data_IF_887986501413
#
_entry.id   IF_887986501413
#
_cell.length_a   1.000
_cell.length_b   1.000
_cell.length_c   1.000
_cell.angle_alpha   90.00
_cell.angle_beta   90.00
_cell.angle_gamma   90.00
#
_symmetry.space_group_name_H-M   'P 1'
#
loop_
_entity.id
_entity.type
_entity.pdbx_description
1 polymer ?
#
# COMPACT_ATOMS: atom_id res chain seq x y z
N UNK A 1 -10.32 20.56 37.38
CA UNK A 1 -9.54 18.82 37.25
C UNK A 1 -10.73 18.03 37.76
N UNK A 2 -11.53 17.72 36.37
CA UNK A 2 -12.62 17.00 36.32
C UNK A 2 -12.04 15.54 35.60
N UNK A 3 -11.96 14.44 36.20
CA UNK A 3 -11.33 12.94 35.76
C UNK A 3 -12.70 12.36 34.74
N UNK A 4 -12.69 12.26 33.63
CA UNK A 4 -13.73 11.40 32.56
C UNK A 4 -12.63 9.92 32.70
N UNK A 5 -13.90 9.55 34.08
CA UNK A 5 -13.40 7.90 34.18
C UNK A 5 -14.13 7.06 32.76
N UNK A 6 -13.64 6.55 31.74
CA UNK A 6 -13.95 5.86 30.65
C UNK A 6 -14.48 4.19 31.03
N UNK A 7 -15.78 4.30 31.02
CA UNK A 7 -16.25 3.17 31.44
C UNK A 7 -15.78 2.25 30.47
N UNK A 8 -15.15 1.07 30.69
CA UNK A 8 -15.22 -0.36 29.66
C UNK A 8 -16.54 -1.07 30.04
N UNK A 9 -17.00 -0.83 29.06
CA UNK A 9 -18.47 -1.87 29.15
C UNK A 9 -17.96 -3.91 28.18
N UNK A 10 -17.26 -3.91 29.70
CA UNK A 10 -17.01 -5.72 29.55
C UNK A 10 -19.01 -6.34 29.38
N UNK A 11 -19.07 -6.41 28.00
CA UNK A 11 -20.02 -7.48 27.43
C UNK A 11 -19.68 -9.00 28.10
N UNK A 12 -20.35 -9.60 29.42
CA UNK A 12 -20.57 -10.93 29.44
C UNK A 12 -21.43 -11.45 28.72
N UNK A 13 -21.15 -11.94 27.93
CA UNK A 13 -21.54 -12.82 26.77
C UNK A 13 -22.07 -13.87 28.38
N UNK A 14 -23.30 -14.14 28.56
CA UNK A 14 -24.05 -14.86 29.13
C UNK A 14 -24.95 -16.20 28.38
N UNK A 15 -24.52 -16.98 28.21
CA UNK A 15 -24.42 -18.27 27.58
C UNK A 15 -25.50 -19.17 28.66
N UNK A 16 -26.72 -18.79 28.27
CA UNK A 16 -27.77 -19.57 29.06
C UNK A 16 -28.06 -21.01 28.27
N UNK A 17 -27.60 -22.11 28.30
CA UNK A 17 -28.46 -23.16 28.12
C UNK A 17 -29.61 -23.70 28.42
N UNK A 18 -30.46 -23.39 27.90
CA UNK A 18 -31.71 -23.27 28.13
C UNK A 18 -32.36 -24.51 27.26
N UNK A 19 -32.86 -25.37 27.76
CA UNK A 19 -33.48 -26.72 26.64
C UNK A 19 -34.37 -26.46 26.29
N UNK A 20 -34.97 -27.30 24.86
CA UNK A 20 -36.29 -26.96 23.85
C UNK A 20 -37.24 -27.00 23.68
N UNK A 21 -38.38 -26.32 23.46
CA UNK A 21 -39.38 -26.52 22.82
C UNK A 21 -40.15 -25.42 21.99
N UNK A 22 -40.79 -26.11 20.88
CA UNK A 22 -41.10 -25.71 19.96
C UNK A 22 -40.79 -24.55 18.76
N UNK A 23 -40.59 -24.64 17.60
CA UNK A 23 -41.31 -24.72 16.24
C UNK A 23 -40.33 -24.88 15.56
N UNK A 24 -40.93 -25.80 14.47
CA UNK A 24 -40.20 -25.77 12.87
C UNK A 24 -40.59 -24.92 11.57
N UNK A 25 -39.51 -24.01 12.16
CA UNK A 25 -38.82 -22.96 11.17
C UNK A 25 -37.86 -23.33 10.97
N UNK A 26 -37.48 -23.78 9.27
CA UNK A 26 -36.14 -24.44 9.48
C UNK A 26 -35.32 -24.13 9.75
N UNK A 27 -34.46 -24.75 10.81
CA UNK A 27 -33.26 -24.43 11.57
C UNK A 27 -32.00 -24.13 10.35
N UNK A 28 -31.97 -22.82 9.17
CA UNK A 28 -30.84 -22.70 9.07
C UNK A 28 -29.62 -22.77 9.95
N UNK A 29 -28.72 -23.74 10.03
CA UNK A 29 -27.65 -23.32 10.66
C UNK A 29 -26.59 -22.69 10.07
N UNK A 30 -26.66 -21.52 10.40
CA UNK A 30 -26.14 -20.46 10.21
C UNK A 30 -24.64 -20.76 9.73
N UNK A 31 -24.26 -19.98 8.75
CA UNK A 31 -22.95 -20.79 8.16
C UNK A 31 -22.51 -19.53 8.99
N UNK A 32 -21.09 -20.07 9.40
CA UNK A 32 -20.01 -18.96 9.70
C UNK A 32 -20.16 -17.46 9.10
N UNK A 33 -20.38 -17.31 7.67
CA UNK A 33 -20.55 -15.86 6.60
C UNK A 33 -22.32 -15.23 7.55
N UNK A 34 -23.28 -16.52 7.60
CA UNK A 34 -24.49 -15.88 7.78
C UNK A 34 -24.27 -15.04 9.18
N UNK A 35 -24.00 -16.52 10.15
CA UNK A 35 -23.52 -16.28 11.54
C UNK A 35 -22.93 -14.42 11.52
N UNK A 36 -21.63 -14.09 11.27
CA UNK A 36 -21.16 -13.28 11.65
C UNK A 36 -22.00 -11.96 10.75
N UNK A 37 -22.86 -11.68 9.57
CA UNK A 37 -23.62 -10.71 8.59
C UNK A 37 -24.69 -10.56 9.57
N UNK A 38 -25.64 -11.54 10.06
CA UNK A 38 -26.84 -11.31 10.89
C UNK A 38 -26.97 -10.82 12.70
N UNK A 39 -25.76 -11.82 12.75
CA UNK A 39 -25.41 -11.27 14.76
C UNK A 39 -24.28 -10.53 14.93
N UNK A 40 -23.64 -10.25 14.03
CA UNK A 40 -22.10 -9.61 14.48
C UNK A 40 -22.82 -7.98 13.80
N UNK A 41 -22.28 -8.01 12.57
CA UNK A 41 -22.75 -6.85 10.95
C UNK A 41 -24.12 -5.93 11.34
N UNK A 42 -25.19 -6.68 11.48
CA UNK A 42 -26.73 -6.03 11.14
C UNK A 42 -26.87 -5.66 13.12
N UNK A 43 -26.06 -6.26 13.73
CA UNK A 43 -26.72 -5.42 14.95
C UNK A 43 -25.95 -4.15 15.49
N UNK A 44 -24.67 -3.94 14.79
CA UNK A 44 -24.13 -2.70 15.10
C UNK A 44 -24.71 -1.31 14.33
N UNK A 45 -25.18 -0.02 14.88
CA UNK A 45 -25.42 0.88 14.15
C UNK A 45 -24.08 2.10 14.07
N UNK A 46 -23.83 2.11 12.94
CA UNK A 46 -22.41 3.09 12.74
C UNK A 46 -22.91 4.44 12.45
N UNK A 47 -22.33 5.54 12.68
CA UNK A 47 -22.97 6.78 12.68
C UNK A 47 -21.85 7.60 12.53
N UNK A 48 -20.24 6.90 12.43
CA UNK A 48 -19.36 8.00 12.15
C UNK A 48 -17.80 7.60 11.99
N UNK A 49 -17.01 7.66 11.35
CA UNK A 49 -16.16 6.91 10.77
C UNK A 49 -15.16 5.64 12.27
N UNK A 50 -15.35 5.96 13.39
CA UNK A 50 -14.72 5.57 14.58
C UNK A 50 -15.64 4.19 14.70
N UNK A 51 -17.06 4.67 14.42
CA UNK A 51 -17.49 3.20 14.64
C UNK A 51 -17.61 2.49 13.71
N UNK A 52 -17.59 2.52 12.17
CA UNK A 52 -17.25 2.04 10.83
C UNK A 52 -15.91 0.65 11.34
N UNK A 53 -14.96 1.87 11.97
CA UNK A 53 -13.58 1.10 12.11
C UNK A 53 -13.65 0.21 13.17
N UNK A 54 -14.22 0.54 14.24
CA UNK A 54 -14.11 -0.17 15.57
C UNK A 54 -15.72 -1.46 15.24
N UNK A 55 -16.34 -1.31 14.17
CA UNK A 55 -17.27 -2.89 13.74
C UNK A 55 -16.00 -3.72 12.88
N UNK A 56 -15.64 -3.07 11.86
CA UNK A 56 -14.52 -3.91 11.25
C UNK A 56 -13.64 -4.54 12.20
N UNK A 57 -12.75 -3.68 13.14
CA UNK A 57 -11.85 -4.26 14.20
C UNK A 57 -12.37 -5.40 14.68
N UNK A 58 -13.60 -5.19 14.74
CA UNK A 58 -14.49 -6.18 16.06
C UNK A 58 -14.99 -7.39 15.26
N UNK A 59 -15.15 -7.41 13.65
CA UNK A 59 -15.43 -8.31 13.15
C UNK A 59 -14.00 -8.92 12.72
N UNK A 60 -13.05 -8.18 12.49
CA UNK A 60 -11.65 -9.18 11.95
C UNK A 60 -11.10 -9.46 13.37
N UNK A 61 -11.51 -9.54 14.84
CA UNK A 61 -11.35 -9.79 15.92
C UNK A 61 -12.23 -11.31 16.11
N UNK A 62 -13.42 -11.47 15.55
CA UNK A 62 -13.88 -12.14 16.47
C UNK A 62 -13.60 -14.02 15.29
N UNK A 63 -13.74 -15.06 16.11
CA UNK A 63 -13.28 -16.24 16.11
C UNK A 63 -14.01 -16.85 14.74
N UNK A 64 -14.78 -16.52 14.09
CA UNK A 64 -15.61 -17.16 13.19
C UNK A 64 -14.97 -16.75 11.56
N UNK A 65 -14.27 -15.41 11.66
CA UNK A 65 -13.75 -15.16 10.74
C UNK A 65 -12.70 -15.93 10.27
N UNK A 66 -11.79 -17.01 11.07
CA UNK A 66 -11.26 -17.50 10.57
C UNK A 66 -11.55 -19.29 9.66
N UNK A 67 -13.49 -18.54 9.84
CA UNK A 67 -13.63 -19.67 9.28
C UNK A 67 -14.51 -19.60 7.79
N UNK A 68 -14.28 -18.18 7.59
CA UNK A 68 -14.34 -18.11 5.97
C UNK A 68 -13.52 -17.37 4.99
N UNK A 69 -13.83 -18.25 4.42
CA UNK A 69 -12.75 -18.26 2.64
C UNK A 69 -12.61 -16.34 2.48
N UNK A 70 -11.45 -16.76 1.50
CA UNK A 70 -11.36 -15.14 0.87
C UNK A 70 -12.54 -14.09 0.67
N UNK A 71 -13.29 -14.93 -0.50
CA UNK A 71 -14.76 -14.53 -0.86
C UNK A 71 -15.99 -14.68 0.18
N UNK A 72 -16.07 -14.88 0.71
CA UNK A 72 -17.09 -14.89 2.15
C UNK A 72 -16.56 -13.38 2.73
N UNK A 73 -14.85 -13.28 3.02
CA UNK A 73 -14.52 -11.96 3.73
C UNK A 73 -14.93 -10.70 2.78
N UNK A 74 -14.58 -10.66 1.60
CA UNK A 74 -14.68 -10.16 0.62
C UNK A 74 -16.23 -9.42 0.78
N UNK A 75 -17.12 -10.86 0.76
CA UNK A 75 -18.60 -10.40 0.66
C UNK A 75 -18.77 -9.52 1.88
N UNK A 76 -18.45 -10.06 3.06
CA UNK A 76 -18.66 -9.37 4.44
C UNK A 76 -18.48 -7.93 4.50
N UNK A 77 -17.04 -7.73 3.87
CA UNK A 77 -16.89 -6.73 3.80
C UNK A 77 -17.66 -5.48 2.98
N UNK A 78 -18.31 -5.41 1.58
CA UNK A 78 -19.35 -5.43 1.16
C UNK A 78 -20.42 -5.03 1.90
N UNK A 79 -20.67 -6.01 2.64
CA UNK A 79 -21.85 -5.96 3.35
C UNK A 79 -22.05 -4.66 4.53
N UNK A 80 -20.82 -4.84 5.30
CA UNK A 80 -20.47 -3.58 6.05
C UNK A 80 -20.47 -2.50 5.35
N UNK A 81 -19.85 -1.97 4.59
CA UNK A 81 -19.66 -0.87 3.48
C UNK A 81 -21.15 -0.46 3.39
N UNK A 82 -22.39 -1.39 2.30
CA UNK A 82 -23.60 -1.04 2.03
C UNK A 82 -24.36 -0.42 3.00
N UNK A 83 -24.54 -1.36 4.56
CA UNK A 83 -24.91 -0.75 5.71
C UNK A 83 -25.09 0.31 5.99
N UNK A 84 -23.88 1.13 6.12
CA UNK A 84 -22.87 2.18 6.24
C UNK A 84 -23.91 3.67 5.55
N UNK A 85 -23.81 4.66 6.44
CA UNK A 85 -24.17 5.90 5.55
C UNK A 85 -23.10 6.38 4.46
N UNK A 86 -23.11 6.50 3.25
CA UNK A 86 -21.88 7.14 2.31
C UNK A 86 -21.15 8.34 3.01
N UNK A 87 -21.41 9.09 3.53
CA UNK A 87 -20.82 10.08 4.57
C UNK A 87 -19.83 9.60 5.46
N UNK A 88 -20.58 8.42 6.21
CA UNK A 88 -19.56 7.74 7.07
C UNK A 88 -18.39 7.20 6.00
N UNK A 89 -18.89 6.38 5.83
CA UNK A 89 -17.82 5.15 4.71
C UNK A 89 -16.49 6.21 3.79
N UNK A 90 -17.30 7.54 3.61
CA UNK A 90 -15.94 8.53 3.07
C UNK A 90 -15.07 9.14 4.11
N UNK A 91 -15.75 9.00 5.16
CA UNK A 91 -14.83 10.05 6.53
C UNK A 91 -14.16 8.76 7.07
N UNK A 92 -14.91 7.04 7.07
CA UNK A 92 -13.43 6.29 7.80
C UNK A 92 -12.57 6.38 6.07
N UNK A 93 -12.81 6.29 4.99
CA UNK A 93 -11.59 6.21 3.86
C UNK A 93 -10.70 7.59 4.42
N UNK A 94 -11.15 8.47 4.69
CA UNK A 94 -10.04 9.75 5.08
C UNK A 94 -9.09 9.32 6.19
N UNK A 95 -10.01 9.21 7.16
CA UNK A 95 -9.60 8.64 8.73
C UNK A 95 -8.48 7.71 8.51
N UNK A 96 -8.68 6.33 8.03
CA UNK A 96 -7.83 5.04 7.27
C UNK A 96 -6.39 5.47 6.85
N UNK A 97 -6.41 6.01 5.80
CA UNK A 97 -5.38 7.16 4.92
C UNK A 97 -4.74 8.23 5.93
N UNK A 98 -5.19 9.03 6.52
CA UNK A 98 -4.55 9.93 7.33
C UNK A 98 -3.49 8.73 7.58
N UNK A 99 -4.15 8.17 8.89
CA UNK A 99 -3.49 7.10 9.88
C UNK A 99 -2.32 5.92 9.07
N UNK A 100 -2.89 5.48 7.69
CA UNK A 100 -1.92 4.84 7.09
C UNK A 100 -0.59 5.84 6.74
N UNK A 101 -0.65 6.77 6.18
CA UNK A 101 0.49 8.04 5.82
C UNK A 101 1.45 8.24 7.44
N UNK A 102 0.36 8.72 8.59
CA UNK A 102 1.30 8.55 10.01
C UNK A 102 2.17 7.54 10.15
N UNK A 103 1.74 6.22 10.00
CA UNK A 103 2.40 5.38 10.31
C UNK A 103 3.11 4.60 9.62
N UNK A 104 2.95 4.79 8.24
CA UNK A 104 4.21 4.37 7.04
C UNK A 104 5.45 5.87 7.13
N UNK A 105 5.02 6.86 7.79
CA UNK A 105 5.90 7.83 8.17
C UNK A 105 6.73 7.09 9.49
N UNK A 106 6.08 6.78 10.50
CA UNK A 106 6.97 6.33 11.68
C UNK A 106 7.72 4.92 11.39
N UNK A 107 7.10 4.49 10.37
CA UNK A 107 7.99 3.32 9.90
C UNK A 107 9.51 2.83 9.78
N UNK A 108 10.44 2.49 10.98
CA UNK A 108 12.11 2.31 10.77
C UNK A 108 12.40 0.64 10.14
N UNK A 109 12.28 1.34 8.38
CA UNK A 109 12.77 0.09 7.64
C UNK A 109 13.97 0.42 7.25
N UNK A 110 14.74 -0.81 8.06
CA UNK A 110 16.32 -1.52 8.51
C UNK A 110 16.72 -2.30 7.45
N UNK A 111 17.60 -2.45 6.66
CA UNK A 111 18.08 -4.09 5.98
C UNK A 111 19.37 -4.57 6.28
N UNK A 112 19.06 -5.91 6.91
CA UNK A 112 20.30 -6.69 7.08
C UNK A 112 20.40 -7.60 6.27
N UNK A 113 22.07 -7.65 5.49
CA UNK A 113 22.95 -8.88 5.31
C UNK A 113 22.02 -9.00 3.65
N UNK A 114 21.41 -7.89 2.88
CA UNK A 114 21.55 -8.22 1.85
C UNK A 114 21.04 -9.28 0.90
N UNK A 115 19.91 -9.89 1.61
CA UNK A 115 19.50 -11.36 1.32
C UNK A 115 18.04 -11.46 2.05
N UNK A 116 17.66 -10.70 2.74
CA UNK A 116 16.17 -10.58 4.01
C UNK A 116 15.27 -9.18 3.91
N UNK A 117 14.24 -9.10 3.08
CA UNK A 117 13.38 -8.05 3.48
C UNK A 117 13.35 -7.80 5.26
N UNK A 118 13.67 -6.64 5.86
CA UNK A 118 12.38 -6.12 6.58
C UNK A 118 11.10 -5.74 6.39
N UNK A 119 10.10 -6.49 6.22
CA UNK A 119 8.93 -5.75 6.36
C UNK A 119 8.50 -4.81 7.08
N UNK A 120 8.14 -3.63 7.78
CA UNK A 120 7.89 -2.92 8.71
C UNK A 120 6.14 -3.57 8.28
N UNK A 121 5.41 -4.25 9.38
CA UNK A 121 3.80 -3.93 9.20
C UNK A 121 3.32 -3.24 10.81
N UNK A 122 2.67 -2.70 10.33
CA UNK A 122 1.88 -1.75 10.82
C UNK A 122 0.38 -2.14 11.05
N UNK A 123 -0.18 -2.38 12.16
CA UNK A 123 -1.70 -2.38 12.32
C UNK A 123 -2.18 -0.71 12.01
N UNK A 124 -3.69 -0.90 11.32
CA UNK A 124 -4.13 0.45 11.42
C UNK A 124 -5.40 0.01 12.58
N UNK A 125 -6.11 1.30 12.59
CA UNK A 125 -7.15 1.35 13.49
C UNK A 125 -8.56 1.05 13.81
N UNK A 126 -8.35 0.07 12.20
CA UNK A 126 -9.55 -0.77 12.19
C UNK A 126 -9.25 -2.15 12.28
N UNK A 127 -8.02 -1.89 12.48
CA UNK A 127 -7.79 -3.88 12.69
C UNK A 127 -6.83 -4.20 11.65
N UNK A 128 -6.87 -3.42 10.42
CA UNK A 128 -6.23 -4.12 8.94
C UNK A 128 -4.88 -3.82 9.46
N UNK A 129 -4.13 -4.60 8.27
CA UNK A 129 -2.57 -4.71 8.45
C UNK A 129 -2.04 -4.33 6.59
N UNK A 130 -0.93 -3.03 7.32
CA UNK A 130 -0.22 -3.03 6.29
C UNK A 130 1.33 -3.50 5.99
N UNK A 131 1.87 -4.05 5.16
CA UNK A 131 2.92 -4.17 4.78
C UNK A 131 3.93 -3.71 3.49
N UNK A 132 4.86 -3.26 3.85
CA UNK A 132 6.04 -2.37 3.22
C UNK A 132 7.21 -3.36 3.16
N UNK A 133 7.29 -3.31 1.56
CA UNK A 133 8.19 -4.84 0.87
C UNK A 133 9.34 -3.81 0.19
N UNK A 134 10.59 -4.49 0.24
CA UNK A 134 11.36 -3.80 -1.00
C UNK A 134 12.58 -5.02 -1.39
N UNK A 135 12.37 -5.61 -2.40
CA UNK A 135 12.90 -6.48 -3.12
C UNK A 135 14.20 -6.25 -4.09
N UNK A 136 15.30 -6.27 -4.24
CA UNK A 136 16.50 -6.07 -5.44
C UNK A 136 17.41 -7.49 -5.85
N UNK A 137 16.67 -7.88 -7.07
CA UNK A 137 16.91 -9.02 -7.79
C UNK A 137 17.86 -8.84 -8.99
N UNK A 138 18.73 -10.14 -9.06
CA UNK A 138 19.60 -9.76 -10.58
C UNK A 138 18.31 -9.95 -11.91
N UNK A 139 18.35 -8.86 -12.59
CA UNK A 139 16.58 -8.79 -13.80
C UNK A 139 17.64 -9.81 -15.25
N UNK A 140 17.23 -10.69 -15.23
CA UNK A 140 17.49 -11.57 -16.46
C UNK A 140 16.45 -11.29 -17.29
N UNK A 141 15.50 -10.79 -17.39
CA UNK A 141 14.56 -9.75 -18.39
C UNK A 141 15.38 -8.82 -19.35
N UNK A 142 15.34 -9.50 -20.81
CA UNK A 142 16.21 -8.68 -21.90
C UNK A 142 14.59 -7.32 -22.30
N UNK A 143 14.82 -6.56 -22.57
CA UNK A 143 14.09 -5.63 -22.81
C UNK A 143 12.82 -5.76 -24.09
N UNK A 144 13.45 -6.48 -24.90
CA UNK A 144 13.06 -7.28 -26.17
C UNK A 144 11.98 -8.34 -25.61
N UNK A 145 11.61 -9.07 -24.81
CA UNK A 145 10.67 -10.10 -24.21
C UNK A 145 9.74 -9.61 -23.22
N UNK A 146 9.44 -8.12 -22.89
CA UNK A 146 8.79 -7.61 -21.82
C UNK A 146 6.93 -7.33 -22.68
N UNK A 147 6.10 -7.41 -22.17
CA UNK A 147 4.74 -7.66 -22.63
C UNK A 147 4.56 -6.28 -22.56
N UNK A 148 4.75 -5.50 -21.27
CA UNK A 148 5.26 -4.03 -20.45
C UNK A 148 5.70 -2.94 -21.46
N UNK A 149 6.72 -3.23 -22.05
CA UNK A 149 7.49 -2.25 -22.69
C UNK A 149 7.53 -0.88 -23.96
N UNK A 150 5.98 -1.82 -24.60
CA UNK A 150 5.71 -0.63 -25.42
C UNK A 150 4.06 0.04 -25.29
N UNK A 151 4.34 1.43 -24.66
CA UNK A 151 4.75 2.52 -25.85
C UNK A 151 4.92 3.38 -25.05
N UNK A 152 6.30 3.93 -25.22
CA UNK A 152 7.01 5.69 -24.86
C UNK A 152 6.19 6.03 -26.14
N UNK A 153 4.93 6.97 -25.43
CA UNK A 153 4.91 8.61 -26.12
C UNK A 153 5.90 9.16 -25.30
N UNK A 154 7.06 9.72 -26.15
CA UNK A 154 7.36 11.06 -25.44
C UNK A 154 6.97 12.15 -25.44
N UNK A 155 6.38 12.40 -24.64
CA UNK A 155 5.56 13.31 -24.61
C UNK A 155 6.94 14.35 -23.98
N UNK A 156 7.48 15.14 -25.17
CA UNK A 156 8.37 16.07 -24.95
C UNK A 156 8.11 17.47 -24.20
N UNK A 157 8.85 17.88 -22.45
CA UNK A 157 8.14 18.81 -22.15
C UNK A 157 8.15 19.62 -23.11
N UNK A 158 7.08 20.70 -23.66
CA UNK A 158 7.30 21.90 -24.23
C UNK A 158 8.04 23.12 -23.56
N UNK A 159 9.22 22.77 -24.41
CA UNK A 159 10.31 24.22 -23.66
C UNK A 159 9.44 25.48 -24.37
N UNK A 160 8.22 25.78 -23.37
CA UNK A 160 7.82 27.08 -24.11
C UNK A 160 8.03 27.71 -23.03
N UNK A 161 8.55 28.67 -22.71
CA UNK A 161 8.46 30.16 -21.89
C UNK A 161 8.08 30.66 -21.26
N UNK A 162 8.55 30.39 -20.29
CA UNK A 162 7.32 31.22 -19.08
C UNK A 162 7.30 32.54 -19.50
N UNK A 163 5.34 32.46 -20.04
CA UNK A 163 4.91 33.73 -20.24
C UNK A 163 4.30 33.74 -18.70
N UNK A 164 4.54 34.59 -17.65
CA UNK A 164 4.17 34.92 -16.46
C UNK A 164 2.70 35.98 -16.88
N UNK A 165 1.50 35.19 -16.62
CA UNK A 165 0.17 35.50 -16.53
C UNK A 165 -0.83 34.45 -17.24
N UNK A 166 -1.34 33.30 -16.11
CA UNK A 166 -2.35 33.08 -15.97
C UNK A 166 -1.88 31.59 -15.29
N UNK A 167 -1.87 31.60 -13.69
CA UNK A 167 -1.42 30.65 -12.50
C UNK A 167 -3.63 30.29 -11.99
N UNK A 168 -4.39 29.95 -12.40
CA UNK A 168 -5.85 29.81 -11.74
C UNK A 168 -6.03 28.11 -12.29
N UNK A 169 -5.12 27.35 -12.59
CA UNK A 169 -5.60 25.49 -12.63
C UNK A 169 -4.85 25.09 -11.14
N UNK A 170 -5.54 24.74 -10.48
CA UNK A 170 -5.48 23.54 -9.38
C UNK A 170 -4.45 22.41 -9.84
N UNK A 171 -2.99 22.49 -9.90
CA UNK A 171 -1.93 21.96 -9.23
C UNK A 171 -2.31 21.43 -8.00
N UNK A 172 -2.93 20.25 -7.43
CA UNK A 172 -2.41 20.06 -6.15
C UNK A 172 -1.13 19.97 -5.53
N UNK A 173 -0.75 20.99 -4.65
CA UNK A 173 0.43 20.82 -4.01
C UNK A 173 0.62 19.75 -2.65
N UNK A 174 1.06 18.48 -3.10
CA UNK A 174 1.72 17.53 -2.85
C UNK A 174 2.13 17.93 -1.44
N UNK A 175 1.00 17.80 -0.08
CA UNK A 175 2.25 17.86 1.26
C UNK A 175 3.67 17.41 1.18
N UNK A 176 4.47 17.99 1.51
CA UNK A 176 6.11 16.62 1.59
C UNK A 176 6.40 15.71 2.50
N UNK A 177 6.75 14.73 2.07
CA UNK A 177 7.16 13.28 2.78
C UNK A 177 7.71 13.80 4.35
N UNK A 178 7.64 13.17 5.45
CA UNK A 178 8.16 12.92 6.13
C UNK A 178 8.49 11.77 7.07
N UNK A 179 8.41 10.59 6.14
CA UNK A 179 8.61 9.34 6.30
C UNK A 179 9.94 9.23 6.43
N UNK A 180 10.68 7.87 7.03
CA UNK A 180 12.52 7.46 7.02
C UNK A 180 12.23 6.89 5.48
N UNK A 181 13.53 6.90 5.24
CA UNK A 181 13.29 6.60 3.54
C UNK A 181 13.94 4.51 3.58
N UNK A 182 13.45 3.77 3.15
CA UNK A 182 13.81 2.59 3.05
C UNK A 182 15.25 2.64 2.43
N UNK A 183 15.90 2.16 3.35
CA UNK A 183 18.02 2.11 3.53
C UNK A 183 18.28 0.96 2.66
N UNK A 184 18.69 0.27 1.48
CA UNK A 184 19.78 -0.74 1.20
C UNK A 184 21.10 -0.26 0.87
N UNK A 185 22.02 -0.73 1.27
CA UNK A 185 23.58 -0.41 0.56
C UNK A 185 24.42 -1.58 0.37
N UNK A 186 25.01 -2.06 -0.92
CA UNK A 186 25.63 -3.15 -0.80
C UNK A 186 26.31 -2.77 -2.00
N UNK A 187 27.35 -3.72 -2.04
CA UNK A 187 28.37 -4.28 -3.42
C UNK A 187 27.81 -5.08 -4.25
N UNK A 188 27.27 -4.48 -5.52
CA UNK A 188 27.07 -5.36 -6.56
C UNK A 188 27.75 -5.80 -8.16
N UNK A 189 27.80 -6.53 -8.63
CA UNK A 189 28.90 -7.14 -9.91
C UNK A 189 27.62 -6.21 -10.98
N UNK A 190 28.65 -6.02 -11.92
CA UNK A 190 27.80 -5.24 -13.17
C UNK A 190 26.57 -6.71 -14.08
N UNK A 191 26.15 -5.86 -14.21
CA UNK A 191 24.75 -6.38 -14.96
C UNK A 191 23.35 -5.77 -14.92
N UNK A 192 22.35 -6.07 -15.77
CA UNK A 192 21.18 -5.82 -15.07
C UNK A 192 20.61 -5.90 -14.10
N UNK A 193 20.10 -5.30 -13.49
CA UNK A 193 19.33 -5.27 -11.95
C UNK A 193 18.22 -4.84 -11.53
N UNK A 194 16.99 -5.21 -10.98
CA UNK A 194 15.81 -5.10 -10.81
C UNK A 194 15.66 -4.53 -9.14
N UNK A 195 15.60 -3.16 -8.74
CA UNK A 195 14.89 -3.13 -7.33
C UNK A 195 13.32 -2.17 -7.20
N UNK A 196 12.89 -3.03 -6.17
CA UNK A 196 11.25 -2.98 -6.39
C UNK A 196 10.77 -2.51 -4.69
N UNK A 197 9.92 -1.72 -4.46
CA UNK A 197 9.25 -1.58 -3.72
C UNK A 197 7.47 -1.73 -3.86
N UNK A 198 7.19 -2.39 -3.02
CA UNK A 198 5.55 -2.93 -3.06
C UNK A 198 4.85 -2.04 -1.07
N UNK A 199 3.65 -2.06 -1.58
CA UNK A 199 2.72 -1.47 -0.70
C UNK A 199 1.37 -2.62 -0.61
N UNK A 200 1.62 -3.58 0.32
CA UNK A 200 -0.03 -4.44 0.37
C UNK A 200 -0.63 -3.63 1.70
N UNK A 201 -1.83 -3.94 1.38
CA UNK A 201 -3.01 -3.89 2.37
C UNK A 201 -3.38 -5.11 2.49
N UNK A 202 -3.69 -5.32 3.86
CA UNK A 202 -4.77 -6.64 4.27
C UNK A 202 -5.38 -6.16 5.10
N UNK A 203 -6.74 -6.92 4.85
CA UNK A 203 -7.68 -6.71 6.28
C UNK A 203 -8.19 -8.09 6.36
N UNK A 204 -8.18 -8.51 7.88
CA UNK A 204 -8.66 -9.97 8.17
C UNK A 204 -7.74 -10.99 7.45
N UNK A 205 -6.32 -10.56 7.65
CA UNK A 205 -5.28 -11.60 6.76
C UNK A 205 -5.08 -12.12 5.60
N UNK A 206 -6.16 -10.91 4.65
CA UNK A 206 -6.66 -11.17 3.14
C UNK A 206 -6.14 -9.61 2.72
N UNK A 207 -5.23 -9.72 1.70
CA UNK A 207 -4.32 -8.93 1.00
C UNK A 207 -5.51 -8.35 0.45
N UNK A 208 -5.84 -6.61 -0.04
CA UNK A 208 -7.03 -6.45 -0.96
C UNK A 208 -6.34 -5.19 -1.55
N UNK A 209 -5.30 -5.65 -1.59
CA UNK A 209 -4.62 -4.72 -2.66
C UNK A 209 -3.11 -4.71 -2.58
N UNK A 210 -2.39 -4.27 -3.73
CA UNK A 210 -0.67 -3.62 -3.46
C UNK A 210 -0.59 -2.58 -4.91
N UNK A 211 0.35 -2.10 -4.50
CA UNK A 211 1.05 -1.05 -5.70
C UNK A 211 2.31 -1.59 -5.67
N UNK A 212 3.15 -1.19 -6.75
CA UNK A 212 4.64 -1.38 -6.95
C UNK A 212 5.16 -0.55 -7.72
N UNK A 213 6.28 -0.24 -6.91
CA UNK A 213 7.48 0.56 -8.22
C UNK A 213 8.07 -0.23 -8.71
N UNK A 214 8.89 -0.34 -9.15
CA UNK A 214 10.05 -0.98 -9.76
C UNK A 214 11.11 -0.38 -10.72
N UNK A 215 12.13 -0.58 -10.58
CA UNK A 215 13.42 0.27 -11.06
C UNK A 215 14.53 -0.73 -11.94
N UNK A 216 14.34 -0.62 -13.31
CA UNK A 216 15.13 -1.41 -13.73
C UNK A 216 16.17 -0.77 -13.76
N UNK A 217 17.78 -1.18 -13.75
CA UNK A 217 19.02 -0.69 -13.88
C UNK A 217 19.86 -1.30 -14.20
N UNK A 218 21.12 -0.92 -15.28
CA UNK A 218 22.14 -1.74 -15.57
C UNK A 218 23.68 -0.86 -14.76
N UNK A 219 24.39 -1.69 -14.21
CA UNK A 219 25.25 -1.46 -13.70
C UNK A 219 26.43 -1.73 -14.71
N UNK A 220 27.04 -1.09 -15.06
CA UNK A 220 28.74 -0.84 -15.99
C UNK A 220 29.80 0.06 -15.85
N UNK A 221 30.48 0.06 -16.60
CA UNK A 221 31.85 0.50 -16.73
C UNK A 221 31.97 2.38 -16.18
N UNK A 222 30.70 2.63 -17.19
CA UNK A 222 30.35 3.94 -17.08
C UNK A 222 29.24 4.31 -15.50
N UNK A 223 29.24 3.54 -15.12
CA UNK A 223 28.33 4.21 -13.37
C UNK A 223 27.42 2.73 -14.01
N UNK A 224 26.17 3.57 -13.26
CA UNK A 224 24.40 3.17 -13.54
C UNK A 224 23.98 3.87 -14.33
N UNK A 225 22.78 3.36 -15.08
CA UNK A 225 21.78 3.74 -16.28
C UNK A 225 20.48 3.25 -15.91
N UNK A 226 19.40 3.95 -15.93
CA UNK A 226 18.42 3.33 -15.58
C UNK A 226 17.51 2.94 -17.44
N UNK A 227 17.02 1.61 -17.18
CA UNK A 227 16.43 1.07 -18.65
C UNK A 227 15.09 1.43 -18.55
N UNK A 228 14.28 1.70 -17.31
CA UNK A 228 12.93 2.20 -17.08
C UNK A 228 12.63 1.88 -16.08
N UNK A 229 11.08 2.50 -15.24
CA UNK A 229 10.46 2.42 -14.59
C UNK A 229 9.21 1.45 -14.54
N UNK A 230 9.02 0.08 -13.76
CA UNK A 230 7.81 -0.07 -13.75
C UNK A 230 6.91 -0.19 -12.79
N UNK A 231 5.17 -0.30 -13.07
CA UNK A 231 4.43 -0.60 -11.78
C UNK A 231 4.05 -1.76 -12.35
N UNK A 232 4.18 -2.99 -12.81
CA UNK A 232 4.09 -4.69 -12.93
C UNK A 232 4.40 -5.34 -11.49
N UNK A 233 3.31 -5.93 -11.26
CA UNK A 233 3.12 -6.57 -9.93
C UNK A 233 1.73 -5.18 -8.82
N UNK A 234 1.64 -4.69 -9.65
CA UNK A 234 0.17 -3.63 -8.98
C UNK A 234 -0.64 -4.14 -9.16
N UNK A 235 -1.62 -4.54 -8.10
CA UNK A 235 -3.29 -5.65 -8.59
C UNK A 235 -3.64 -4.49 -7.61
N UNK A 236 -5.21 -5.37 -7.37
CA UNK A 236 -6.57 -4.67 -6.97
C UNK A 236 -7.50 -5.34 -6.28
N UNK A 237 -8.60 -5.08 -5.69
CA UNK A 237 -9.68 -5.48 -5.39
C UNK A 237 -10.68 -5.04 -5.41
N UNK A 238 -12.12 -5.15 -5.73
CA UNK A 238 -13.42 -4.49 -5.38
C UNK A 238 -13.36 -3.93 -4.00
N UNK A 239 -12.96 -4.03 -2.85
CA UNK A 239 -12.76 -2.89 -1.93
C UNK A 239 -11.59 -1.59 -1.76
N UNK A 240 -10.65 -1.80 -2.87
CA UNK A 240 -9.44 -1.11 -2.77
C UNK A 240 -9.04 -1.41 -4.34
N UNK A 241 -9.78 -0.33 -5.39
CA UNK A 241 -9.22 -0.23 -6.55
C UNK A 241 -8.15 0.77 -6.88
N UNK A 242 -7.24 0.16 -7.61
CA UNK A 242 -6.28 1.29 -8.96
C UNK A 242 -7.11 1.53 -9.75
N UNK A 243 -7.40 3.19 -9.76
CA UNK A 243 -8.29 3.36 -10.66
C UNK A 243 -7.35 4.14 -12.11
N UNK A 244 -5.73 4.29 -11.41
CA UNK A 244 -4.84 4.77 -12.47
C UNK A 244 -3.36 4.52 -11.83
N UNK A 245 -2.59 4.22 -12.40
CA UNK A 245 -1.29 4.39 -12.28
C UNK A 245 0.12 4.46 -13.16
N UNK A 246 0.79 5.37 -13.18
CA UNK A 246 2.08 5.33 -14.13
C UNK A 246 3.30 5.75 -13.48
N UNK A 247 4.31 5.53 -14.11
CA UNK A 247 5.69 5.45 -13.90
C UNK A 247 6.56 6.28 -14.37
N UNK A 248 7.73 7.04 -13.62
CA UNK A 248 8.85 7.82 -14.84
C UNK A 248 10.08 7.65 -14.27
N UNK A 249 11.31 7.81 -14.90
CA UNK A 249 12.08 7.68 -14.81
C UNK A 249 12.90 9.27 -15.14
N UNK A 250 13.10 10.05 -13.76
CA UNK A 250 13.53 11.17 -13.73
C UNK A 250 14.87 11.41 -13.51
N UNK A 251 15.54 10.97 -13.11
CA UNK A 251 17.27 10.24 -13.97
C UNK A 251 17.42 9.20 -14.10
N UNK A 252 18.13 9.48 -15.39
CA UNK A 252 18.17 8.28 -16.28
C UNK A 252 20.13 7.60 -15.90
N UNK A 253 20.19 8.12 -15.43
CA UNK A 253 22.38 7.94 -15.73
C UNK A 253 23.00 8.74 -14.54
N UNK A 254 24.09 7.95 -13.56
CA UNK A 254 24.57 7.58 -12.28
C UNK A 254 26.04 7.37 -12.88
N UNK A 255 26.54 8.89 -13.86
CA UNK A 255 27.70 8.31 -14.26
C UNK A 255 29.29 8.35 -13.64
N UNK A 256 29.15 8.88 -12.65
CA UNK A 256 29.99 9.42 -11.38
C UNK A 256 29.79 9.46 -10.11
N UNK A 257 30.73 8.48 -8.96
CA UNK A 257 30.28 8.62 -7.75
C UNK A 257 29.69 9.79 -7.08
N UNK A 258 28.76 9.38 -6.53
CA UNK A 258 28.07 10.66 -5.19
C UNK A 258 26.95 11.12 -6.33
N UNK A 259 26.54 10.12 -7.29
CA UNK A 259 25.15 10.56 -8.47
C UNK A 259 24.42 9.24 -8.79
N UNK A 260 22.83 9.50 -8.76
CA UNK A 260 21.83 8.98 -8.57
C UNK A 260 21.28 8.48 -9.96
N UNK A 261 20.34 7.83 -9.75
CA UNK A 261 19.05 7.22 -10.55
C UNK A 261 17.98 7.50 -10.12
N UNK A 262 17.19 8.02 -10.42
CA UNK A 262 15.92 8.24 -10.28
C UNK A 262 14.58 7.78 -10.68
N UNK A 263 13.74 7.14 -9.92
CA UNK A 263 11.95 6.90 -10.38
C UNK A 263 10.82 7.67 -9.45
N UNK A 264 9.65 7.67 -10.49
CA UNK A 264 8.57 7.97 -9.67
C UNK A 264 7.57 7.22 -9.55
N UNK A 265 6.60 6.93 -9.47
CA UNK A 265 5.43 5.85 -9.51
C UNK A 265 4.10 6.74 -8.95
N UNK A 266 3.46 7.31 -9.82
CA UNK A 266 1.97 7.50 -9.33
C UNK A 266 0.72 6.92 -9.24
N UNK A 267 0.04 6.83 -8.56
CA UNK A 267 -1.04 6.14 -8.47
C UNK A 267 -2.63 6.41 -7.59
N UNK A 268 -3.61 6.76 -8.44
CA UNK A 268 -5.19 6.80 -8.11
C UNK A 268 -5.47 5.65 -7.39
N UNK A 269 -5.68 6.14 -6.48
CA UNK A 269 -6.77 4.50 -5.78
C UNK A 269 -7.82 5.09 -4.96
N UNK A 270 -9.01 4.22 -5.72
CA UNK A 270 -10.19 4.12 -5.12
C UNK A 270 -10.12 2.94 -3.64
N UNK A 271 -10.36 3.74 -2.54
CA UNK A 271 -10.32 2.91 -1.46
C UNK A 271 -11.87 3.63 -0.90
N UNK A 272 -13.36 2.43 -0.84
CA UNK A 272 -14.04 3.10 0.23
C UNK A 272 -14.41 4.37 -0.54
N UNK A 273 -15.10 4.22 -1.32
CA UNK A 273 -15.47 5.59 -2.14
C UNK A 273 -14.87 6.68 -2.15
N UNK A 274 -13.92 6.97 -1.44
CA UNK A 274 -12.67 7.61 -1.77
C UNK A 274 -12.00 7.63 -2.94
N UNK A 275 -10.85 8.77 -3.64
CA UNK A 275 -10.09 8.74 -4.30
C UNK A 275 -8.87 9.44 -4.14
N UNK A 276 -7.96 8.76 -3.81
CA UNK A 276 -6.59 9.15 -3.64
C UNK A 276 -5.11 9.07 -4.53
N UNK A 277 -4.30 10.03 -3.94
CA UNK A 277 -2.99 10.19 -4.92
C UNK A 277 -2.06 9.55 -3.77
N UNK A 278 -1.71 8.30 -4.81
CA UNK A 278 0.05 7.89 -3.87
C UNK A 278 0.99 8.30 -4.90
N UNK A 279 1.99 8.63 -4.05
CA UNK A 279 3.80 8.51 -4.88
C UNK A 279 4.56 8.08 -4.40
N UNK A 280 5.27 7.51 -4.75
CA UNK A 280 6.52 6.03 -4.79
C UNK A 280 7.43 7.00 -5.19
N UNK A 281 8.75 7.30 -4.88
CA UNK A 281 9.72 8.13 -5.09
C UNK A 281 11.00 6.89 -4.77
N UNK A 282 12.05 6.57 -5.66
CA UNK A 282 13.22 5.81 -5.54
C UNK A 282 14.19 6.89 -6.10
N UNK A 283 15.30 6.65 -5.33
CA UNK A 283 16.57 6.77 -5.18
C UNK A 283 17.71 5.92 -5.33
N UNK A 284 18.62 5.28 -6.20
CA UNK A 284 19.61 4.58 -6.39
C UNK A 284 20.62 5.23 -6.81
N UNK A 285 21.88 5.50 -5.68
CA UNK A 285 23.39 6.07 -5.66
C UNK A 285 24.41 5.36 -5.90
N UNK A 286 25.20 5.81 -6.78
CA UNK A 286 26.36 4.83 -7.01
C UNK A 286 27.55 5.59 -5.72
N UNK A 287 27.98 4.93 -4.62
CA UNK A 287 28.44 5.30 -3.66
C UNK A 287 30.06 4.58 -4.49
N UNK A 288 30.52 3.56 -5.14
CA UNK A 288 31.42 3.36 -5.39
C UNK A 288 31.75 3.10 -6.73
N UNK A 289 32.75 2.55 -7.23
CA UNK A 289 33.19 2.09 -9.01
C UNK A 289 34.21 1.20 -8.77
N UNK A 290 34.18 -0.45 -8.80
CA UNK A 290 35.63 -0.93 -9.43
C UNK A 290 35.46 -1.31 -10.36
N UNK A 291 36.32 -0.64 -11.84
CA UNK A 291 35.77 -0.82 -13.24
C UNK A 291 37.08 -2.60 -13.92
N UNK A 292 37.78 -2.79 -12.19
CA UNK A 292 38.26 -3.86 -12.13
C UNK A 292 38.43 -5.15 -11.41
N UNK A 293 37.62 -5.23 -10.80
CA UNK A 293 36.36 -6.15 -10.11
C UNK A 293 35.16 -6.33 -10.75
N UNK A 294 34.84 -5.24 -11.87
CA UNK A 294 33.34 -5.55 -12.30
C UNK A 294 31.91 -5.05 -11.43
N UNK A 295 32.81 -4.49 -10.03
CA UNK A 295 31.41 -4.03 -9.30
C UNK A 295 31.16 -2.56 -8.57
N UNK A 296 29.78 -2.21 -8.02
CA UNK A 296 29.79 -1.06 -7.94
C UNK A 296 28.99 -1.27 -6.49
N UNK A 297 29.29 -0.28 -5.97
CA UNK A 297 28.97 0.13 -4.18
C UNK A 297 27.64 0.78 -4.81
N UNK A 298 26.17 0.72 -4.20
CA UNK A 298 25.21 0.86 -4.52
C UNK A 298 24.36 1.31 -3.46
N UNK A 299 23.47 2.77 -3.16
CA UNK A 299 22.77 2.52 -2.04
C UNK A 299 21.58 3.11 -2.98
N UNK A 300 20.39 2.51 -2.50
CA UNK A 300 19.21 2.67 -2.30
C UNK A 300 18.22 3.22 -1.47
N UNK A 301 17.37 4.59 -2.06
CA UNK A 301 16.17 4.86 -0.88
C UNK A 301 14.77 4.92 -1.62
N UNK A 302 14.10 4.42 -1.12
CA UNK A 302 12.71 4.59 -0.97
C UNK A 302 11.50 5.52 -0.48
N UNK A 303 10.96 6.19 -1.14
CA UNK A 303 10.01 7.28 -0.16
C UNK A 303 8.97 7.13 -0.71
N UNK A 304 7.61 7.51 0.06
CA UNK A 304 6.26 7.32 -0.03
C UNK A 304 5.51 8.79 0.02
N UNK A 305 4.97 9.22 0.06
CA UNK A 305 4.30 10.49 -0.47
C UNK A 305 2.27 10.35 -0.77
N UNK A 306 1.30 10.83 -0.28
CA UNK A 306 -0.20 10.58 -0.23
C UNK A 306 -1.04 11.89 -0.32
N UNK A 307 -2.05 11.62 -0.59
CA UNK A 307 -3.29 12.63 -0.28
C UNK A 307 -4.30 12.16 -0.66
#
# INVERSE_FOLDING_TARGET
MKKFTTAIMVVVLGISLGAPSVANAGIIKATPYNFMKDEVVARVEVKNSEDLANLIKTVGEHPEINNLTEDEKNMLRQDIYAKSPDNVVKDYGEDMNQELIEKSNEADLSMENGEEIKSDNFELSDGSDVSLIATDVEDTLDVADDPFATDITEVEPDDETLDEETLDEETPLLKSSQGSAIYSAETKKYGNRSWSSSITYKSWGVPIGKIVLSNHYTINNNGLTMRYTSKAGTWDTSAWKVVSASTKTTDKYAQKVGYDLNGAGWYTIQAYGSKRYFELRSTIKLSKLDKKKKTAYVVHKYKYYGE
#
